data_IF_303514824876
#
_entry.id   IF_303514824876
#
_cell.length_a   1.000
_cell.length_b   1.000
_cell.length_c   1.000
_cell.angle_alpha   90.00
_cell.angle_beta   90.00
_cell.angle_gamma   90.00
#
_symmetry.space_group_name_H-M   'P 1'
#
loop_
_entity.id
_entity.type
_entity.pdbx_description
1 polymer ?
#
# COMPACT_ATOMS: atom_id res chain seq x y z
N UNK A 1 -7.60 17.34 9.82
CA UNK A 1 -8.01 16.79 8.00
C UNK A 1 -7.66 17.66 7.38
N UNK A 2 -7.54 19.46 7.57
CA UNK A 2 -7.60 19.77 6.41
C UNK A 2 -6.25 19.58 5.57
N UNK A 3 -5.00 19.44 6.00
CA UNK A 3 -3.89 19.33 5.25
C UNK A 3 -3.84 18.51 3.98
N UNK A 4 -4.30 17.43 4.39
CA UNK A 4 -4.32 15.84 3.06
C UNK A 4 -5.54 16.65 1.93
N UNK A 5 -5.95 18.22 1.86
CA UNK A 5 -6.39 18.47 0.46
C UNK A 5 -5.88 19.38 -0.57
N UNK A 6 -4.77 19.55 0.08
CA UNK A 6 -3.36 20.87 -0.41
C UNK A 6 -2.87 19.50 -1.53
N UNK A 7 -2.63 20.64 -2.71
CA UNK A 7 -1.77 19.62 -3.44
C UNK A 7 0.03 19.25 -2.84
N UNK A 8 0.05 18.44 -2.99
CA UNK A 8 1.38 17.48 -2.69
C UNK A 8 2.08 18.51 -3.10
N UNK A 9 2.83 19.48 -3.82
CA UNK A 9 3.29 20.52 -4.09
C UNK A 9 3.61 21.52 -2.97
N UNK A 10 2.84 21.64 -2.40
CA UNK A 10 2.73 22.61 -1.31
C UNK A 10 2.78 21.98 0.24
N UNK A 11 2.91 20.74 0.71
CA UNK A 11 3.10 20.07 1.69
C UNK A 11 4.44 20.12 1.97
N UNK A 12 4.64 19.28 3.54
CA UNK A 12 5.88 19.23 3.95
C UNK A 12 6.23 17.49 3.56
N UNK A 13 7.07 17.09 3.06
CA UNK A 13 7.14 15.40 2.73
C UNK A 13 6.67 14.51 3.39
N UNK A 14 6.77 15.18 5.14
CA UNK A 14 6.31 14.29 6.02
C UNK A 14 5.11 14.54 6.09
N UNK A 15 4.13 15.43 5.82
CA UNK A 15 3.09 15.59 5.87
C UNK A 15 2.20 14.85 4.81
N UNK A 16 3.14 14.67 3.46
CA UNK A 16 2.43 14.30 2.36
C UNK A 16 2.65 12.47 2.68
N UNK A 17 3.83 11.94 2.90
CA UNK A 17 4.37 10.56 3.34
C UNK A 17 2.68 10.29 4.55
N UNK A 18 2.18 11.03 5.80
CA UNK A 18 1.32 10.56 6.48
C UNK A 18 -0.28 10.93 5.75
N UNK A 19 -0.25 11.78 4.64
CA UNK A 19 -1.84 11.78 3.87
C UNK A 19 -1.62 10.55 3.05
N UNK A 20 -1.00 10.06 2.33
CA UNK A 20 -0.81 8.83 1.46
C UNK A 20 -1.01 7.42 2.36
N UNK A 21 -0.10 7.70 3.60
CA UNK A 21 -0.45 6.86 4.41
C UNK A 21 -2.02 6.58 4.96
N UNK A 22 -2.62 7.13 5.53
CA UNK A 22 -3.62 7.56 6.28
C UNK A 22 -5.03 7.17 5.08
N UNK A 23 -5.05 7.55 3.65
CA UNK A 23 -5.33 7.33 2.33
C UNK A 23 -5.32 5.63 2.27
N UNK A 24 -3.79 5.13 1.96
CA UNK A 24 -3.88 4.07 1.88
C UNK A 24 -4.24 2.38 2.75
N UNK A 25 -4.32 3.14 4.42
CA UNK A 25 -5.34 2.57 4.98
C UNK A 25 -6.70 2.53 4.55
N UNK A 26 -7.38 3.56 4.49
CA UNK A 26 -8.72 3.94 4.47
C UNK A 26 -9.28 3.08 3.15
N UNK A 27 -8.30 3.23 2.09
CA UNK A 27 -8.55 2.58 1.04
C UNK A 27 -8.85 0.51 1.32
N UNK A 28 -7.49 0.40 1.91
CA UNK A 28 -7.57 -1.18 2.35
C UNK A 28 -8.31 -1.55 2.88
N UNK A 29 -9.00 -0.66 4.21
CA UNK A 29 -9.80 -1.28 5.21
C UNK A 29 -11.34 -1.17 4.16
N UNK A 30 -11.35 -0.21 3.43
CA UNK A 30 -12.49 -0.15 2.35
C UNK A 30 -12.78 -1.58 1.05
N UNK A 31 -11.68 -1.38 0.51
CA UNK A 31 -11.30 -2.69 -0.43
C UNK A 31 -11.65 -4.41 0.69
N UNK A 32 -11.51 -3.98 1.78
CA UNK A 32 -12.07 -5.49 2.89
C UNK A 32 -13.08 -5.43 3.49
N UNK A 33 -13.48 -4.69 4.13
CA UNK A 33 -15.02 -5.15 4.62
C UNK A 33 -16.11 -3.49 3.90
N UNK A 34 -15.88 -3.25 2.88
CA UNK A 34 -17.06 -2.82 1.81
C UNK A 34 -16.35 -3.28 0.49
N UNK A 35 -16.06 -4.22 -0.34
CA UNK A 35 -15.91 -4.62 -1.77
C UNK A 35 -16.82 -3.66 -2.88
N UNK A 36 -18.18 -3.78 -2.63
CA UNK A 36 -19.10 -3.50 -3.24
C UNK A 36 -18.69 -1.32 -3.49
N UNK A 37 -18.35 -1.31 -2.28
CA UNK A 37 -18.23 0.52 -2.50
C UNK A 37 -16.66 1.09 -2.85
N UNK A 38 -15.47 0.34 -2.99
CA UNK A 38 -14.43 0.49 -2.80
C UNK A 38 -14.28 0.99 -5.00
N UNK A 39 -13.66 2.21 -4.73
CA UNK A 39 -13.46 2.74 -6.23
C UNK A 39 -12.12 2.00 -7.11
N UNK A 40 -12.20 2.03 -8.27
CA UNK A 40 -10.72 1.68 -9.39
C UNK A 40 -9.96 2.06 -8.56
N UNK A 41 -9.21 2.81 -8.11
CA UNK A 41 -8.04 3.19 -7.26
C UNK A 41 -7.92 2.96 -5.96
N UNK A 42 -8.71 2.26 -5.29
CA UNK A 42 -9.01 1.52 -4.15
C UNK A 42 -8.46 -0.19 -4.49
N UNK A 43 -9.14 -0.25 -5.37
CA UNK A 43 -8.59 -1.76 -5.90
C UNK A 43 -7.21 -1.49 -6.41
N UNK A 44 -6.79 -0.56 -7.34
CA UNK A 44 -5.44 -0.35 -8.15
C UNK A 44 -4.32 -0.51 -6.60
N UNK A 45 -4.46 0.36 -5.62
CA UNK A 45 -3.73 0.43 -4.19
C UNK A 45 -3.74 -0.78 -3.80
N UNK A 46 -5.11 -1.75 -3.40
CA UNK A 46 -4.74 -2.86 -2.87
C UNK A 46 -3.92 -3.83 -3.35
N UNK A 47 -4.51 -4.25 -5.06
CA UNK A 47 -3.66 -5.07 -5.87
C UNK A 47 -2.01 -4.52 -5.90
N UNK A 48 -1.36 -3.63 -6.08
CA UNK A 48 0.26 -3.60 -5.78
C UNK A 48 0.08 -3.87 -4.39
N UNK A 49 -0.01 -3.29 -2.90
CA UNK A 49 0.19 -3.63 -2.30
C UNK A 49 -0.12 -5.52 -1.65
N UNK A 50 -0.95 -5.93 -2.16
CA UNK A 50 -0.59 -7.18 -2.65
C UNK A 50 0.61 -7.94 -3.45
N UNK A 51 0.90 -7.24 -4.38
CA UNK A 51 2.48 -7.81 -4.69
C UNK A 51 3.44 -7.22 -4.68
N UNK A 52 3.83 -6.18 -3.42
CA UNK A 52 4.73 -5.87 -2.82
C UNK A 52 4.66 -7.36 -1.54
N UNK A 53 3.56 -7.09 -0.92
CA UNK A 53 3.72 -8.52 -0.08
C UNK A 53 4.50 -10.31 -0.56
N UNK A 54 3.55 -9.92 -1.37
CA UNK A 54 4.05 -11.49 -2.60
C UNK A 54 5.19 -11.23 -3.28
N UNK A 55 6.00 -10.11 -2.97
CA UNK A 55 7.78 -10.38 -3.67
C UNK A 55 8.58 -10.64 -1.92
N UNK A 56 7.57 -9.69 -1.38
CA UNK A 56 8.30 -9.89 0.24
C UNK A 56 8.27 -11.48 0.83
N UNK A 57 7.22 -11.70 0.45
CA UNK A 57 6.87 -13.38 1.01
C UNK A 57 8.21 -14.16 0.14
N UNK A 58 8.12 -13.80 -1.28
CA UNK A 58 9.53 -14.65 -2.17
C UNK A 58 10.35 -14.55 -1.55
N UNK A 59 11.13 -13.15 -1.52
CA UNK A 59 12.40 -12.81 -0.90
C UNK A 59 12.48 -13.70 0.37
N UNK A 60 11.45 -13.43 1.88
CA UNK A 60 11.79 -14.34 2.37
C UNK A 60 12.11 -16.12 2.59
N UNK A 61 11.20 -16.45 1.65
CA UNK A 61 11.03 -17.60 0.91
C UNK A 61 12.51 -18.36 0.51
N UNK A 62 13.09 -17.23 -0.47
CA UNK A 62 14.93 -17.23 -1.31
C UNK A 62 15.15 -17.39 0.03
N UNK A 63 15.08 -16.68 1.10
CA UNK A 63 16.26 -16.24 2.30
C UNK A 63 16.35 -17.79 3.06
N UNK A 64 14.85 -18.01 3.40
CA UNK A 64 15.01 -19.70 4.18
C UNK A 64 15.14 -21.01 3.49
N UNK A 65 14.73 -20.85 1.93
CA UNK A 65 15.74 -21.92 1.47
C UNK A 65 16.67 -21.44 0.85
N UNK A 66 18.00 -22.25 1.40
CA UNK A 66 19.43 -21.83 1.25
C UNK A 66 19.19 -22.76 -0.73
N UNK A 67 19.47 -21.73 -1.28
CA UNK A 67 20.00 -22.11 -2.40
C UNK A 67 21.42 -23.45 -2.59
N UNK A 68 21.18 -24.40 -2.16
CA UNK A 68 22.08 -25.39 -1.75
C UNK A 68 22.89 -25.07 -3.41
N UNK A 69 24.27 -24.81 -3.33
CA UNK A 69 25.02 -24.49 -4.74
C UNK A 69 25.38 -25.95 -4.81
N UNK A 70 24.39 -26.66 -6.10
CA UNK A 70 25.03 -27.78 -6.50
C UNK A 70 26.72 -28.03 -7.31
#
# INVERSE_FOLDING_TARGET
METCDKPVAEMATGDALKCAWDKGVDALSTVVHSPGSASINDWALAFLAALVLLNLLLLVLRLLLPSRPL
#
